data_IF_089347094224
#
_entry.id   IF_089347094224
#
_cell.length_a   1.000
_cell.length_b   1.000
_cell.length_c   1.000
_cell.angle_alpha   90.00
_cell.angle_beta   90.00
_cell.angle_gamma   90.00
#
_symmetry.space_group_name_H-M   'P 1'
#
loop_
_entity.id
_entity.type
_entity.pdbx_description
1 polymer ?
#
# COMPACT_ATOMS: atom_id res chain seq x y z
N UNK A 1 5.35 1.52 15.01
CA UNK A 1 6.44 1.69 14.58
C UNK A 1 7.24 0.69 14.30
N UNK A 2 7.89 -0.28 13.11
CA UNK A 2 7.85 -1.61 12.64
C UNK A 2 9.80 -1.54 12.16
N UNK A 3 10.51 -1.44 12.78
CA UNK A 3 12.43 -1.61 12.31
C UNK A 3 12.36 -2.29 11.57
N UNK A 4 13.15 -1.69 10.50
CA UNK A 4 13.39 -2.95 9.30
C UNK A 4 14.96 -2.98 8.57
N UNK A 5 15.36 -2.31 8.65
CA UNK A 5 16.72 -1.91 8.53
C UNK A 5 17.64 -1.39 8.93
N UNK A 6 18.50 -1.21 8.92
CA UNK A 6 19.93 -0.80 10.02
C UNK A 6 20.82 -0.35 8.91
N UNK A 7 21.67 0.98 8.86
CA UNK A 7 22.92 1.49 8.80
C UNK A 7 23.70 1.92 9.79
N UNK A 8 24.70 1.41 9.84
CA UNK A 8 25.89 2.40 10.97
C UNK A 8 26.59 3.22 10.00
N UNK A 9 26.40 4.38 9.92
CA UNK A 9 27.46 5.56 9.82
C UNK A 9 28.58 5.93 11.13
N UNK A 10 29.47 5.23 10.87
CA UNK A 10 30.59 4.57 11.75
C UNK A 10 31.83 6.44 12.46
N UNK A 11 31.37 6.84 10.88
CA UNK A 11 32.33 8.49 10.94
C UNK A 11 31.34 9.38 11.58
N UNK A 12 30.38 9.18 11.14
CA UNK A 12 29.26 10.52 12.36
C UNK A 12 28.88 9.14 13.67
N UNK A 13 29.35 8.34 13.98
CA UNK A 13 28.86 8.07 15.13
C UNK A 13 27.11 7.98 14.90
N UNK A 14 26.62 7.79 14.46
CA UNK A 14 24.86 7.09 14.01
C UNK A 14 24.57 6.41 13.52
N UNK A 15 23.43 5.72 13.95
CA UNK A 15 22.59 4.57 13.45
C UNK A 15 21.19 4.54 12.93
N UNK A 16 20.94 4.71 11.45
CA UNK A 16 19.91 4.71 10.79
C UNK A 16 19.06 3.67 10.84
N UNK A 17 17.76 3.69 11.44
CA UNK A 17 16.94 2.61 10.97
C UNK A 17 15.69 3.13 10.50
N UNK A 18 14.98 2.15 9.10
CA UNK A 18 13.91 2.24 8.98
C UNK A 18 13.13 2.08 9.34
N UNK A 19 11.90 2.35 9.66
CA UNK A 19 10.43 2.05 10.48
C UNK A 19 9.55 2.42 9.51
N UNK A 20 9.23 1.35 8.87
CA UNK A 20 8.32 0.41 7.25
C UNK A 20 6.85 1.49 7.68
N UNK A 21 5.87 0.90 9.18
CA UNK A 21 4.97 1.39 9.66
C UNK A 21 4.65 2.88 9.49
N UNK A 22 5.24 3.47 10.20
CA UNK A 22 5.84 5.13 10.23
C UNK A 22 6.30 6.07 9.06
N UNK A 23 6.94 5.12 7.85
CA UNK A 23 7.43 6.05 7.15
C UNK A 23 8.65 6.83 7.42
N UNK A 24 9.25 6.63 8.20
CA UNK A 24 10.43 7.67 8.98
C UNK A 24 11.58 6.49 8.75
N UNK A 25 12.48 7.33 8.47
CA UNK A 25 14.35 7.10 9.37
C UNK A 25 14.64 7.96 10.72
N UNK A 26 14.95 6.76 11.54
CA UNK A 26 15.31 7.14 12.77
C UNK A 26 16.59 7.13 12.90
N UNK A 27 17.28 8.33 13.31
CA UNK A 27 18.92 8.26 13.80
C UNK A 27 18.77 8.33 15.01
N UNK A 28 19.57 7.46 15.31
CA UNK A 28 20.23 7.37 16.75
C UNK A 28 21.51 7.33 16.82
N UNK A 29 22.13 8.18 18.34
CA UNK A 29 23.28 8.65 18.18
C UNK A 29 24.35 7.28 18.89
N UNK A 30 24.84 6.32 18.44
CA UNK A 30 25.71 5.47 18.77
C UNK A 30 26.69 5.21 20.45
N UNK A 31 26.72 6.57 21.01
CA UNK A 31 27.05 7.14 22.20
C UNK A 31 26.67 7.38 23.21
N UNK A 32 25.11 7.83 23.25
CA UNK A 32 24.76 7.87 24.03
C UNK A 32 22.78 7.09 24.11
N UNK A 33 23.07 6.32 22.77
CA UNK A 33 21.44 5.81 22.77
C UNK A 33 20.49 6.03 23.09
N UNK A 34 20.89 7.69 22.63
CA UNK A 34 19.45 8.14 21.69
C UNK A 34 19.00 8.71 20.53
N UNK A 35 17.70 8.80 20.33
CA UNK A 35 16.95 9.13 19.07
C UNK A 35 16.82 10.75 19.18
N UNK A 36 18.66 11.15 17.92
CA UNK A 36 18.43 12.64 17.67
C UNK A 36 17.30 13.01 16.63
N UNK A 37 17.23 12.64 15.91
CA UNK A 37 16.27 12.95 14.76
C UNK A 37 15.37 11.61 14.23
N UNK A 38 13.87 12.16 13.33
CA UNK A 38 13.42 11.23 12.74
C UNK A 38 13.43 12.14 11.44
N UNK A 39 13.20 11.41 10.13
CA UNK A 39 13.29 12.05 8.98
C UNK A 39 12.01 10.79 7.88
N UNK A 40 11.06 12.41 7.56
CA UNK A 40 10.16 11.62 6.94
C UNK A 40 10.61 11.35 5.80
N UNK A 41 10.31 10.08 4.90
CA UNK A 41 10.50 9.63 3.66
C UNK A 41 9.72 10.03 2.56
N UNK A 42 8.37 10.70 2.69
CA UNK A 42 7.66 10.89 1.83
C UNK A 42 7.85 11.89 0.89
N UNK A 43 7.79 11.92 -0.09
CA UNK A 43 7.57 12.31 -1.86
C UNK A 43 7.40 13.82 -1.20
N UNK A 44 6.06 14.26 -0.62
CA UNK A 44 5.63 15.31 0.10
C UNK A 44 5.07 15.07 1.64
N UNK A 45 5.15 16.45 2.69
CA UNK A 45 5.02 16.57 3.71
C UNK A 45 3.61 16.19 4.13
N UNK A 46 2.79 16.55 3.31
CA UNK A 46 0.78 16.53 3.47
C UNK A 46 0.73 15.14 2.96
N UNK A 47 1.51 14.18 2.36
CA UNK A 47 0.95 12.59 2.88
C UNK A 47 1.07 11.96 3.89
N UNK A 48 0.06 11.13 3.99
CA UNK A 48 -0.49 10.77 5.44
C UNK A 48 0.39 9.51 5.75
N UNK A 49 0.60 8.75 5.07
CA UNK A 49 1.13 7.33 4.75
C UNK A 49 1.52 6.73 3.67
N UNK A 50 2.48 5.85 3.54
CA UNK A 50 2.31 4.83 2.25
C UNK A 50 3.80 5.09 1.50
N UNK A 51 4.87 5.42 2.05
CA UNK A 51 5.83 5.41 1.59
C UNK A 51 6.90 4.03 1.69
N UNK A 52 6.42 3.33 3.02
CA UNK A 52 6.98 1.85 3.23
C UNK A 52 8.69 1.78 2.93
N UNK A 53 9.37 2.03 3.85
CA UNK A 53 10.89 2.02 3.76
C UNK A 53 11.51 0.88 4.54
N UNK A 54 11.61 -0.09 3.38
CA UNK A 54 12.00 -1.46 3.44
C UNK A 54 13.36 -1.71 4.29
N UNK A 55 14.50 -0.68 3.31
CA UNK A 55 16.05 -0.67 4.07
C UNK A 55 16.43 0.40 3.90
N UNK A 56 17.97 0.12 3.85
CA UNK A 56 18.65 1.82 3.68
C UNK A 56 19.77 1.25 3.66
N UNK A 57 20.85 2.30 2.91
CA UNK A 57 22.17 1.92 2.91
C UNK A 57 22.98 3.48 2.56
N UNK A 58 24.03 3.53 3.23
CA UNK A 58 24.69 4.79 3.34
C UNK A 58 25.87 4.53 1.74
N UNK A 59 25.99 5.83 0.83
CA UNK A 59 27.16 5.68 0.25
C UNK A 59 28.45 5.89 0.80
N UNK A 60 29.33 4.93 0.26
CA UNK A 60 30.64 4.85 0.92
C UNK A 60 31.42 6.02 1.44
N UNK A 61 31.54 7.40 0.79
CA UNK A 61 31.70 8.47 1.72
C UNK A 61 30.53 8.85 2.81
N UNK A 62 29.86 8.59 3.69
CA UNK A 62 28.73 8.27 4.39
C UNK A 62 27.93 10.15 4.07
N UNK A 63 28.06 10.26 2.94
CA UNK A 63 27.03 11.84 2.53
C UNK A 63 26.05 11.85 2.23
N UNK A 64 25.68 10.70 1.88
CA UNK A 64 24.04 10.39 1.18
C UNK A 64 22.88 8.99 2.02
N UNK A 65 22.14 8.17 2.43
CA UNK A 65 21.25 7.65 2.92
C UNK A 65 20.26 7.31 1.34
N UNK A 66 20.30 6.27 1.10
CA UNK A 66 19.48 5.68 0.35
C UNK A 66 18.57 4.36 0.04
N UNK A 67 17.15 5.17 0.93
CA UNK A 67 16.31 4.08 1.44
C UNK A 67 15.25 3.56 0.50
N UNK A 68 15.29 2.38 0.33
CA UNK A 68 14.25 1.98 -0.32
C UNK A 68 12.61 1.84 -0.01
N UNK A 69 12.22 2.85 -0.63
CA UNK A 69 10.75 2.85 -0.20
C UNK A 69 10.02 2.28 -1.26
N UNK A 70 9.01 1.01 -0.78
CA UNK A 70 8.76 -0.30 -0.99
C UNK A 70 7.37 0.36 -2.11
N UNK A 71 6.62 0.97 -1.26
CA UNK A 71 5.59 1.04 -1.94
C UNK A 71 5.02 2.20 -2.94
N UNK A 72 5.98 2.81 -2.94
CA UNK A 72 6.31 4.08 -4.37
C UNK A 72 7.42 3.58 -5.42
N UNK A 73 7.95 2.53 -5.11
CA UNK A 73 8.71 1.73 -5.67
C UNK A 73 9.93 2.84 -6.45
N UNK A 74 10.81 3.01 -5.51
CA UNK A 74 11.40 4.29 -5.25
C UNK A 74 12.87 4.01 -4.50
N UNK A 75 13.97 4.27 -4.46
CA UNK A 75 15.11 4.80 -3.75
C UNK A 75 14.82 6.40 -3.35
N UNK A 76 14.45 6.51 -2.26
CA UNK A 76 14.30 8.02 -1.22
C UNK A 76 16.03 8.51 -1.19
N UNK A 77 16.68 9.84 -1.67
CA UNK A 77 17.76 9.74 -1.63
C UNK A 77 17.89 11.07 -0.85
N UNK A 78 18.82 11.29 0.86
CA UNK A 78 18.81 11.69 1.93
C UNK A 78 20.13 11.99 2.02
N UNK A 79 20.61 13.29 2.05
CA UNK A 79 21.47 14.05 3.04
C UNK A 79 21.65 13.73 3.96
N UNK A 80 23.42 13.23 4.90
CA UNK A 80 23.29 12.47 6.15
C UNK A 80 23.56 14.26 6.92
N UNK A 81 24.52 14.88 6.52
CA UNK A 81 24.67 16.36 7.04
C UNK A 81 23.54 16.74 7.76
N UNK A 82 23.49 16.96 8.74
CA UNK A 82 22.22 18.34 8.96
C UNK A 82 22.80 19.66 8.69
N UNK A 83 21.04 20.29 8.76
CA UNK A 83 19.94 19.65 8.35
C UNK A 83 19.81 18.44 7.85
N UNK A 84 19.24 17.23 7.77
CA UNK A 84 19.10 16.45 6.78
C UNK A 84 17.77 16.20 6.02
N UNK A 85 18.11 16.11 4.70
CA UNK A 85 16.78 16.33 3.99
C UNK A 85 16.99 15.86 3.14
N UNK A 86 15.75 15.11 2.55
CA UNK A 86 15.33 14.23 1.26
C UNK A 86 16.05 15.39 -0.14
N UNK A 87 16.33 14.87 -0.89
CA UNK A 87 17.25 15.46 -2.33
C UNK A 87 16.73 15.13 -3.29
N UNK A 88 15.95 14.05 -3.40
CA UNK A 88 14.87 13.29 -4.26
C UNK A 88 14.60 11.92 -4.73
N UNK A 89 14.43 11.58 -5.08
CA UNK A 89 13.70 9.76 -5.44
C UNK A 89 14.60 9.10 -7.03
N UNK A 90 14.54 8.02 -6.46
CA UNK A 90 14.99 7.19 -7.93
C UNK A 90 14.00 5.83 -8.28
N UNK A 91 13.70 5.83 -9.85
CA UNK A 91 12.74 5.17 -9.66
C UNK A 91 13.18 3.28 -9.56
N UNK A 92 12.43 2.72 -8.94
CA UNK A 92 12.90 1.05 -9.19
C UNK A 92 12.04 0.00 -10.02
N UNK A 93 12.23 -1.14 -9.99
CA UNK A 93 10.95 -2.27 -10.01
C UNK A 93 9.63 -2.03 -8.75
N UNK A 94 9.04 -3.06 -9.46
CA UNK A 94 8.21 -3.01 -8.18
C UNK A 94 8.31 -3.58 -6.72
N UNK A 95 8.12 -2.86 -5.73
CA UNK A 95 8.03 -3.35 -4.48
C UNK A 95 9.60 -3.47 -4.16
N UNK A 96 10.61 -2.03 -4.58
CA UNK A 96 12.34 -2.26 -3.72
C UNK A 96 12.19 -2.84 -2.26
N UNK A 97 12.55 -3.78 -2.18
CA UNK A 97 12.66 -4.54 -0.74
C UNK A 97 14.45 -3.92 0.11
N UNK A 98 15.53 -4.01 -0.73
CA UNK A 98 16.59 -4.13 -0.50
C UNK A 98 17.50 -3.23 -1.67
N UNK A 99 18.21 -2.36 -0.63
CA UNK A 99 19.08 -1.42 -1.94
C UNK A 99 20.71 -1.46 -1.18
N UNK A 100 21.24 -1.67 -2.00
CA UNK A 100 23.19 -1.39 -1.88
C UNK A 100 23.78 -0.65 -2.92
N UNK A 101 25.03 -0.35 -2.45
CA UNK A 101 25.76 0.80 -2.88
C UNK A 101 27.21 -0.37 -3.77
N UNK A 102 27.73 -0.21 -4.38
CA UNK A 102 29.42 -1.01 -4.96
C UNK A 102 30.28 0.07 -4.02
N UNK A 103 31.45 -0.78 -3.51
CA UNK A 103 32.84 0.25 -2.97
C UNK A 103 32.86 1.38 -3.92
N UNK A 104 32.66 1.98 -4.90
CA UNK A 104 32.63 3.06 -5.92
C UNK A 104 31.71 4.30 -5.60
N UNK A 105 30.91 3.90 -4.82
CA UNK A 105 29.40 4.66 -4.95
C UNK A 105 28.92 5.00 -6.05
N UNK A 106 29.74 4.35 -7.43
CA UNK A 106 29.04 4.78 -8.55
C UNK A 106 27.67 4.22 -9.05
N UNK A 107 27.51 3.07 -8.48
CA UNK A 107 25.75 1.92 -8.68
C UNK A 107 25.28 2.11 -7.74
N UNK A 108 24.02 1.81 -7.74
CA UNK A 108 22.90 0.94 -6.71
C UNK A 108 22.29 -0.11 -7.03
N UNK A 109 22.21 -0.75 -6.36
CA UNK A 109 21.59 -2.08 -6.82
C UNK A 109 20.02 -2.41 -6.30
N UNK A 110 18.73 -2.35 -6.74
CA UNK A 110 17.80 -2.61 -5.46
C UNK A 110 17.11 -3.87 -6.17
N UNK A 111 16.92 -4.65 -4.61
CA UNK A 111 16.00 -6.27 -4.88
C UNK A 111 14.22 -5.73 -4.64
N UNK A 112 13.92 -5.91 -6.36
CA UNK A 112 12.56 -5.60 -6.54
C UNK A 112 11.92 -7.06 -5.95
N UNK A 113 10.87 -6.90 -5.11
CA UNK A 113 10.34 -7.76 -4.46
C UNK A 113 9.71 -8.58 -5.15
N UNK A 114 8.67 -7.81 -5.82
CA UNK A 114 7.26 -7.75 -6.54
C UNK A 114 7.70 -7.89 -8.46
N UNK A 115 8.91 -6.86 -8.57
CA UNK A 115 9.69 -6.85 -10.00
C UNK A 115 8.69 -6.86 -11.28
N UNK A 116 8.26 -7.52 -12.00
CA UNK A 116 7.52 -7.39 -13.10
C UNK A 116 6.02 -7.93 -13.15
N UNK A 117 5.85 -8.26 -11.61
CA UNK A 117 4.15 -9.07 -11.42
C UNK A 117 3.66 -10.67 -11.52
N UNK A 118 2.81 -10.98 -11.91
CA UNK A 118 2.21 -11.92 -12.41
C UNK A 118 1.97 -12.32 -13.48
N UNK A 119 2.83 -11.62 -14.66
CA UNK A 119 2.86 -11.71 -16.07
C UNK A 119 2.35 -13.56 -16.77
N UNK A 120 2.29 -14.59 -16.28
CA UNK A 120 2.42 -16.02 -16.62
C UNK A 120 3.43 -16.09 -17.74
N UNK A 121 4.62 -16.43 -16.84
CA UNK A 121 5.55 -16.59 -17.76
C UNK A 121 5.51 -18.71 -18.51
N UNK A 122 4.25 -19.27 -17.60
CA UNK A 122 4.85 -20.57 -17.58
C UNK A 122 3.63 -21.04 -19.00
N UNK A 123 4.74 -22.00 -19.69
CA UNK A 123 4.17 -22.54 -20.84
C UNK A 123 3.14 -23.64 -20.64
N UNK A 124 3.45 -24.20 -19.67
CA UNK A 124 2.89 -25.52 -19.19
C UNK A 124 1.11 -25.17 -18.47
N UNK A 125 1.02 -24.28 -18.39
CA UNK A 125 -0.48 -24.36 -18.23
C UNK A 125 -1.12 -22.36 -18.73
N UNK A 126 -2.22 -22.45 -18.70
CA UNK A 126 -3.23 -21.33 -19.10
C UNK A 126 -3.46 -20.65 -18.07
N UNK A 127 -3.66 -19.32 -18.04
CA UNK A 127 -3.99 -18.66 -17.03
C UNK A 127 -3.20 -18.04 -15.86
N UNK A 128 -3.33 -16.96 -15.18
CA UNK A 128 -2.36 -16.32 -14.28
C UNK A 128 -3.15 -16.69 -12.77
N UNK A 129 -1.72 -17.02 -12.34
CA UNK A 129 -1.47 -17.08 -10.82
C UNK A 129 -0.89 -16.22 -9.75
N UNK A 130 -1.56 -15.53 -8.73
CA UNK A 130 -1.16 -14.75 -7.63
C UNK A 130 0.65 -14.88 -6.99
N UNK A 131 0.69 -16.05 -6.71
CA UNK A 131 1.94 -16.55 -6.54
C UNK A 131 3.07 -16.62 -7.69
N UNK A 132 3.00 -16.29 -8.76
CA UNK A 132 3.84 -16.63 -10.38
C UNK A 132 4.67 -15.20 -10.37
N UNK A 133 4.93 -14.79 -9.10
CA UNK A 133 5.62 -13.09 -9.49
C UNK A 133 6.96 -13.44 -9.67
N UNK A 134 7.62 -12.53 -10.35
CA UNK A 134 8.93 -12.54 -10.94
C UNK A 134 10.19 -11.16 -10.33
N UNK A 135 10.37 -11.62 -9.10
CA UNK A 135 11.37 -10.43 -8.65
C UNK A 135 12.48 -10.28 -9.80
N UNK A 136 13.04 -8.82 -9.91
CA UNK A 136 13.93 -8.17 -10.50
C UNK A 136 15.44 -7.43 -9.75
N UNK A 137 16.46 -7.34 -10.59
CA UNK A 137 17.18 -6.55 -9.77
C UNK A 137 17.11 -5.12 -10.37
N UNK A 138 17.34 -4.21 -10.13
CA UNK A 138 17.41 -2.61 -10.72
C UNK A 138 19.09 -2.51 -10.38
N UNK A 139 19.97 -2.50 -11.87
CA UNK A 139 21.07 -1.55 -11.48
C UNK A 139 20.88 -0.27 -11.91
N UNK A 140 21.49 0.37 -11.16
CA UNK A 140 21.33 1.98 -11.58
C UNK A 140 22.41 3.14 -11.27
N UNK A 141 22.84 3.58 -12.17
CA UNK A 141 24.08 4.29 -12.18
C UNK A 141 23.60 5.20 -10.63
N UNK A 142 24.59 5.79 -10.21
CA UNK A 142 24.57 7.03 -9.22
C UNK A 142 24.03 8.40 -10.19
N UNK A 143 23.05 9.05 -9.70
CA UNK A 143 22.38 10.42 -10.40
C UNK A 143 23.22 11.36 -9.63
N UNK A 144 23.75 11.93 -10.40
CA UNK A 144 23.76 13.69 -9.85
C UNK A 144 22.58 14.58 -9.78
N UNK A 145 23.26 15.66 -9.23
CA UNK A 145 21.84 16.24 -9.30
C UNK A 145 20.62 16.54 -9.96
N UNK A 146 21.12 16.74 -11.74
CA UNK A 146 20.31 17.04 -12.54
C UNK A 146 19.30 15.69 -12.80
N UNK A 147 20.03 14.66 -12.92
CA UNK A 147 19.52 13.05 -13.15
C UNK A 147 18.78 12.99 -12.01
N UNK A 148 18.91 13.33 -10.94
CA UNK A 148 18.49 12.71 -9.42
C UNK A 148 16.75 13.96 -9.93
N UNK A 149 16.56 15.03 -10.20
CA UNK A 149 15.92 15.78 -10.37
C UNK A 149 14.86 15.25 -11.88
N UNK A 150 15.80 14.84 -12.53
CA UNK A 150 14.27 14.44 -13.68
C UNK A 150 14.03 12.86 -13.24
N UNK A 151 14.39 11.96 -12.39
CA UNK A 151 14.27 10.64 -11.63
C UNK A 151 12.77 10.74 -10.61
N UNK A 152 13.24 12.01 -10.08
CA UNK A 152 12.22 12.68 -8.97
C UNK A 152 11.10 12.80 -9.81
N UNK A 153 11.10 13.83 -10.77
CA UNK A 153 9.56 14.02 -11.68
C UNK A 153 9.06 12.56 -12.03
N UNK A 154 9.77 11.31 -12.54
CA UNK A 154 9.28 10.01 -13.03
C UNK A 154 8.61 9.43 -11.73
N UNK A 155 8.68 9.37 -10.65
CA UNK A 155 8.64 8.78 -9.54
C UNK A 155 7.29 9.84 -8.95
N UNK A 156 7.27 10.76 -9.40
CA UNK A 156 6.12 11.75 -9.01
C UNK A 156 4.75 11.49 -9.92
N UNK A 157 5.24 10.74 -11.35
CA UNK A 157 4.35 10.62 -12.62
C UNK A 157 3.90 9.60 -11.99
N UNK A 158 4.75 8.28 -11.73
CA UNK A 158 4.16 7.16 -11.70
C UNK A 158 3.69 6.58 -10.65
N UNK A 159 3.55 7.60 -9.79
CA UNK A 159 2.84 7.15 -8.29
C UNK A 159 1.27 8.31 -8.33
N UNK A 160 1.55 8.93 -9.33
CA UNK A 160 0.01 10.06 -10.01
C UNK A 160 0.19 11.04 -8.74
N UNK A 161 1.54 11.48 -8.52
CA UNK A 161 1.44 12.51 -7.32
C UNK A 161 0.79 13.50 -7.38
N UNK A 162 1.17 14.05 -8.84
CA UNK A 162 0.42 15.52 -9.11
C UNK A 162 -1.29 15.49 -8.88
N UNK A 163 -1.53 14.67 -9.42
CA UNK A 163 -2.99 14.11 -9.26
C UNK A 163 -3.60 14.10 -7.79
N UNK A 164 -2.72 13.36 -7.13
CA UNK A 164 -3.28 12.87 -5.59
C UNK A 164 -3.53 14.67 -4.94
N UNK A 165 -2.09 15.30 -4.96
CA UNK A 165 -1.64 16.40 -4.38
C UNK A 165 -2.93 17.64 -5.30
N UNK A 166 -3.55 17.56 -6.08
CA UNK A 166 -4.19 18.80 -6.66
C UNK A 166 -5.52 18.34 -6.05
N UNK A 167 -6.04 17.21 -5.34
CA UNK A 167 -7.33 16.71 -4.72
C UNK A 167 -6.84 16.81 -3.12
N UNK A 168 -5.79 17.19 -2.87
CA UNK A 168 -6.08 17.29 -1.49
C UNK A 168 -5.86 19.04 -1.28
N UNK A 169 -5.39 19.70 -2.63
CA UNK A 169 -5.42 21.25 -2.38
C UNK A 169 -6.27 21.76 -3.46
N UNK A 170 -7.55 21.51 -3.12
CA UNK A 170 -8.45 22.07 -4.68
C UNK A 170 -8.40 23.54 -4.28
N UNK A 171 -8.11 24.44 -5.38
CA UNK A 171 -8.27 26.03 -4.90
C UNK A 171 -9.56 25.80 -5.52
N UNK A 172 -10.67 27.03 -5.38
CA UNK A 172 -11.06 26.73 -3.42
C UNK A 172 -12.22 26.44 -3.53
N UNK A 173 -12.35 25.70 -2.13
CA UNK A 173 -14.08 25.94 -1.51
C UNK A 173 -15.30 25.62 -2.10
N UNK A 174 -15.36 25.33 -2.99
CA UNK A 174 -16.83 24.89 -3.65
C UNK A 174 -17.46 23.56 -1.90
N UNK A 175 -17.79 24.10 -1.15
CA UNK A 175 -18.52 23.28 -0.11
C UNK A 175 -20.09 23.16 -0.77
N UNK A 176 -20.16 22.55 -1.92
CA UNK A 176 -21.57 22.25 -2.14
C UNK A 176 -21.99 20.67 -2.15
N UNK A 177 -23.15 20.67 -2.09
CA UNK A 177 -23.25 18.67 -1.41
C UNK A 177 -23.28 18.22 -2.57
N UNK A 178 -23.12 17.22 -3.14
CA UNK A 178 -23.03 16.01 -4.11
C UNK A 178 -22.86 14.84 -3.73
N UNK A 179 -23.09 13.59 -4.50
CA UNK A 179 -23.71 12.30 -4.59
C UNK A 179 -21.95 11.82 -3.49
N UNK A 180 -21.37 11.78 -4.42
CA UNK A 180 -20.14 11.39 -4.36
C UNK A 180 -18.70 12.43 -3.87
N UNK A 181 -17.93 12.79 -2.85
CA UNK A 181 -17.90 13.92 -2.41
C UNK A 181 -15.89 13.29 -3.13
N UNK A 182 -15.52 14.04 -3.67
CA UNK A 182 -13.95 14.20 -4.50
C UNK A 182 -13.51 15.01 -3.72
N UNK A 183 -13.38 16.35 -3.05
CA UNK A 183 -12.60 17.38 -2.58
C UNK A 183 -13.31 17.30 -0.96
N UNK A 184 -12.07 17.65 0.06
CA UNK A 184 -12.71 17.58 1.43
C UNK A 184 -13.54 18.60 2.31
N UNK A 185 -14.04 19.63 0.87
CA UNK A 185 -14.30 20.43 0.98
C UNK A 185 -16.16 20.08 0.96
N UNK A 186 -16.44 19.27 0.08
CA UNK A 186 -17.76 18.59 -0.30
C UNK A 186 -18.27 17.98 0.81
N UNK A 187 -19.57 17.88 0.63
CA UNK A 187 -20.57 17.34 1.36
C UNK A 187 -21.12 16.15 0.49
N UNK A 188 -21.59 15.11 1.07
CA UNK A 188 -22.40 13.87 0.39
C UNK A 188 -23.83 14.70 0.43
N UNK A 189 -24.56 13.60 -0.57
CA UNK A 189 -26.37 13.48 -0.07
C UNK A 189 -26.30 12.37 0.39
N UNK A 190 -25.70 11.45 0.63
CA UNK A 190 -26.12 10.58 1.27
C UNK A 190 -25.80 10.61 2.87
N UNK A 191 -26.45 9.85 3.34
CA UNK A 191 -26.67 10.19 4.90
C UNK A 191 -25.98 8.11 5.56
N UNK A 192 -26.15 7.61 4.68
CA UNK A 192 -25.41 6.02 5.04
C UNK A 192 -24.81 5.85 4.05
N UNK A 193 -23.71 4.86 4.28
CA UNK A 193 -22.82 3.86 3.20
C UNK A 193 -23.23 2.61 3.63
N UNK A 194 -23.19 1.95 3.17
CA UNK A 194 -23.16 0.08 3.23
C UNK A 194 -22.16 -0.43 2.47
N UNK A 195 -20.84 -0.90 3.18
CA UNK A 195 -19.44 -1.68 2.78
C UNK A 195 -20.30 -2.78 2.26
N UNK A 196 -19.78 -3.12 1.71
CA UNK A 196 -20.06 -5.34 1.39
C UNK A 196 -18.70 -5.50 0.85
N UNK A 197 -17.72 -6.39 1.96
CA UNK A 197 -16.84 -6.90 1.06
C UNK A 197 -17.02 -8.35 0.63
N UNK A 198 -16.77 -8.44 -0.38
CA UNK A 198 -16.77 -10.07 -0.82
C UNK A 198 -15.82 -10.79 -1.88
N UNK A 199 -15.21 -11.73 -1.21
CA UNK A 199 -14.53 -12.69 -1.06
C UNK A 199 -14.36 -13.69 -1.83
N UNK A 200 -13.82 -14.22 -3.01
CA UNK A 200 -12.34 -14.24 -3.54
C UNK A 200 -12.36 -14.35 -4.99
N UNK A 201 -12.63 -13.66 -5.98
CA UNK A 201 -12.98 -13.31 -7.55
C UNK A 201 -12.67 -11.83 -8.14
N UNK A 202 -11.95 -12.27 -8.93
CA UNK A 202 -11.51 -11.09 -9.65
C UNK A 202 -12.77 -10.27 -10.47
N UNK A 203 -12.48 -9.26 -11.18
CA UNK A 203 -13.47 -8.40 -11.89
C UNK A 203 -14.24 -9.55 -13.09
N UNK A 204 -13.44 -10.15 -13.70
CA UNK A 204 -13.52 -10.69 -15.42
C UNK A 204 -14.16 -12.01 -14.63
N UNK A 205 -14.14 -12.28 -13.23
CA UNK A 205 -14.40 -14.17 -13.20
C UNK A 205 -16.38 -13.97 -13.02
N UNK A 206 -16.19 -12.99 -12.56
CA UNK A 206 -17.68 -12.09 -12.24
C UNK A 206 -18.57 -11.38 -13.02
N UNK A 207 -17.88 -10.37 -13.64
CA UNK A 207 -18.46 -9.13 -14.64
C UNK A 207 -17.85 -9.30 -16.19
N UNK A 208 -17.05 -10.58 -16.32
CA UNK A 208 -16.31 -9.87 -17.66
C UNK A 208 -17.53 -10.50 -18.69
N UNK A 209 -18.42 -10.44 -18.69
CA UNK A 209 -19.58 -11.04 -19.44
C UNK A 209 -20.37 -9.54 -19.94
N UNK A 210 -20.12 -9.01 -18.88
CA UNK A 210 -20.35 -7.04 -18.21
C UNK A 210 -20.31 -6.39 -19.97
N UNK A 211 -20.38 -6.14 -21.48
CA UNK A 211 -20.59 -5.11 -22.11
C UNK A 211 -20.59 -4.20 -22.30
N UNK A 212 -20.52 -3.31 -21.03
CA UNK A 212 -20.48 -2.05 -20.71
C UNK A 212 -18.86 -1.64 -19.56
N UNK A 213 -18.54 -2.79 -19.68
CA UNK A 213 -17.17 -2.58 -18.98
C UNK A 213 -16.27 -3.22 -19.83
N UNK A 214 -14.74 -3.30 -19.39
CA UNK A 214 -13.60 -3.84 -19.66
C UNK A 214 -13.22 -5.06 -19.59
N UNK A 215 -14.35 -5.68 -19.88
CA UNK A 215 -14.36 -7.51 -19.02
C UNK A 215 -13.68 -8.20 -20.03
N UNK A 216 -12.87 -9.50 -19.94
CA UNK A 216 -12.84 -10.81 -20.80
C UNK A 216 -13.43 -11.29 -20.86
N UNK A 217 -14.61 -11.84 -21.16
CA UNK A 217 -15.92 -12.43 -21.54
C UNK A 217 -14.89 -14.13 -21.23
N UNK A 218 -13.70 -14.45 -21.70
CA UNK A 218 -13.51 -15.75 -21.93
C UNK A 218 -12.95 -15.96 -20.42
N UNK A 219 -12.66 -15.08 -19.88
CA UNK A 219 -12.36 -15.36 -18.07
C UNK A 219 -13.60 -15.27 -16.99
N UNK A 220 -14.75 -15.19 -17.83
CA UNK A 220 -16.04 -15.32 -16.97
C UNK A 220 -16.74 -16.91 -16.61
N UNK A 221 -16.69 -16.93 -15.48
CA UNK A 221 -16.81 -18.31 -14.37
C UNK A 221 -18.34 -18.11 -14.14
N UNK A 222 -18.46 -17.02 -13.68
CA UNK A 222 -20.01 -16.62 -12.88
C UNK A 222 -20.88 -15.42 -13.48
N UNK A 223 -21.05 -15.81 -14.44
CA UNK A 223 -21.55 -14.61 -15.06
C UNK A 223 -23.23 -14.75 -14.73
N UNK A 224 -23.78 -14.00 -15.95
CA UNK A 224 -25.27 -13.40 -15.62
C UNK A 224 -25.77 -14.35 -14.60
N UNK A 225 -26.33 -15.63 -15.36
CA UNK A 225 -26.80 -16.49 -14.78
C UNK A 225 -26.70 -17.18 -13.60
N UNK A 226 -24.83 -17.10 -12.99
CA UNK A 226 -24.62 -17.37 -11.61
C UNK A 226 -24.94 -15.99 -10.53
N UNK A 227 -24.49 -14.94 -10.78
CA UNK A 227 -24.67 -13.75 -10.41
C UNK A 227 -25.53 -12.80 -10.89
N UNK A 228 -26.97 -13.10 -10.79
CA UNK A 228 -28.16 -12.37 -11.46
C UNK A 228 -27.99 -11.29 -10.19
N UNK A 229 -28.10 -10.96 -9.36
CA UNK A 229 -28.30 -10.02 -7.95
C UNK A 229 -26.84 -8.93 -8.35
N UNK A 230 -25.53 -9.69 -8.86
CA UNK A 230 -24.59 -8.96 -8.81
C UNK A 230 -24.54 -7.80 -9.89
N UNK A 231 -24.69 -8.63 -11.14
CA UNK A 231 -24.85 -7.94 -12.86
C UNK A 231 -25.92 -6.83 -12.48
N UNK A 232 -27.85 -7.38 -11.63
CA UNK A 232 -28.33 -6.38 -11.65
C UNK A 232 -27.94 -5.37 -11.02
N UNK A 233 -27.32 -5.38 -9.94
CA UNK A 233 -26.96 -4.24 -9.38
C UNK A 233 -25.85 -3.04 -10.13
N UNK A 234 -25.30 -3.64 -11.10
CA UNK A 234 -24.12 -3.02 -11.75
C UNK A 234 -24.76 -2.77 -12.98
N UNK A 235 -25.65 -2.72 -13.47
CA UNK A 235 -26.84 -2.64 -14.28
C UNK A 235 -27.51 -1.34 -14.22
N UNK A 236 -28.08 -1.42 -12.87
CA UNK A 236 -28.98 -0.49 -12.06
C UNK A 236 -28.37 0.86 -11.25
N UNK A 237 -26.79 0.35 -11.03
CA UNK A 237 -26.18 1.64 -10.69
C UNK A 237 -24.91 2.15 -11.38
N UNK A 238 -23.64 1.97 -11.28
CA UNK A 238 -22.29 1.81 -11.90
C UNK A 238 -21.64 0.68 -11.62
N UNK A 239 -21.26 0.33 -12.93
CA UNK A 239 -19.95 -1.20 -12.87
C UNK A 239 -18.87 0.07 -12.79
N UNK A 240 -18.02 -0.51 -12.07
CA UNK A 240 -16.78 0.16 -11.98
C UNK A 240 -15.62 -1.16 -12.70
N UNK A 241 -14.79 -0.68 -13.29
CA UNK A 241 -14.07 -1.63 -14.14
C UNK A 241 -12.66 -0.70 -13.71
N UNK A 242 -11.40 -1.38 -14.08
CA UNK A 242 -9.70 -1.11 -13.60
C UNK A 242 -9.72 -0.84 -12.28
N UNK A 243 -10.65 -1.54 -11.59
CA UNK A 243 -9.91 -0.86 -10.55
C UNK A 243 -8.90 -1.84 -9.64
N UNK A 244 -7.34 -1.24 -9.39
CA UNK A 244 -6.13 -1.75 -9.11
C UNK A 244 -5.96 -1.61 -7.28
N UNK A 245 -6.10 -2.57 -6.79
CA UNK A 245 -5.52 -2.84 -5.03
C UNK A 245 -4.21 -3.15 -5.22
N UNK A 246 -3.53 -2.87 -3.81
CA UNK A 246 -2.07 -3.50 -3.44
C UNK A 246 -2.71 -5.03 -2.92
N UNK A 247 -3.95 -5.37 -2.69
CA UNK A 247 -4.49 -6.59 -2.29
C UNK A 247 -4.23 -7.77 -3.29
N UNK A 248 -3.49 -8.98 -2.98
CA UNK A 248 -3.24 -9.53 -3.94
C UNK A 248 -3.86 -11.47 -3.55
N UNK A 249 -3.75 -11.08 -2.10
CA UNK A 249 -4.49 -12.76 -1.85
C UNK A 249 -5.53 -12.02 -0.70
N UNK A 250 -6.74 -12.89 0.09
CA UNK A 250 -7.50 -12.64 1.55
C UNK A 250 -6.56 -11.54 2.48
N UNK A 251 -5.62 -12.07 3.06
CA UNK A 251 -4.59 -11.75 4.06
C UNK A 251 -4.08 -10.52 3.70
N UNK A 252 -4.18 -9.88 2.58
CA UNK A 252 -3.27 -8.35 2.47
C UNK A 252 -4.74 -7.26 1.74
N UNK A 253 -5.43 -8.31 0.98
CA UNK A 253 -6.68 -7.76 0.46
C UNK A 253 -7.84 -6.84 1.54
N UNK A 254 -8.18 -8.04 2.62
CA UNK A 254 -8.89 -7.11 3.84
C UNK A 254 -8.16 -6.06 4.30
N UNK A 255 -6.76 -5.90 4.87
CA UNK A 255 -6.02 -4.87 5.53
C UNK A 255 -6.00 -3.86 4.62
N UNK A 256 -6.20 -3.98 3.53
CA UNK A 256 -6.14 -2.94 2.42
C UNK A 256 -7.61 -2.01 2.35
N UNK A 257 -8.36 -3.07 2.16
CA UNK A 257 -10.07 -2.53 2.00
C UNK A 257 -10.12 -2.05 3.54
N UNK A 258 -9.47 -2.52 5.00
CA UNK A 258 -10.02 -1.63 5.89
C UNK A 258 -9.22 -0.94 6.37
N UNK A 259 -7.95 -0.79 6.10
CA UNK A 259 -7.02 -0.06 6.47
C UNK A 259 -6.28 1.03 5.37
N UNK A 260 -6.54 0.78 4.40
CA UNK A 260 -5.92 1.40 3.34
C UNK A 260 -4.28 1.33 2.50
N UNK A 261 -3.91 0.39 3.68
CA UNK A 261 -2.22 0.37 3.51
C UNK A 261 -2.17 -0.88 3.20
N UNK A 262 -1.77 -2.07 2.90
CA UNK A 262 -0.89 -3.66 3.19
C UNK A 262 1.02 -3.18 4.24
N UNK A 263 0.81 -3.75 5.50
CA UNK A 263 2.07 -3.01 5.96
C UNK A 263 3.11 -3.86 5.27
N UNK A 264 4.42 -3.66 5.55
CA UNK A 264 6.01 -4.42 5.10
C UNK A 264 5.75 -5.59 5.55
N UNK A 265 5.28 -5.65 6.73
CA UNK A 265 5.82 -7.05 7.17
C UNK A 265 4.42 -8.49 6.59
N UNK A 266 3.34 -7.63 5.46
CA UNK A 266 2.51 -8.54 5.05
C UNK A 266 3.07 -8.71 3.52
N UNK A 267 3.46 -7.47 2.87
CA UNK A 267 4.19 -7.43 1.37
C UNK A 267 5.59 -8.51 1.61
N UNK A 268 5.97 -8.57 2.50
CA UNK A 268 7.44 -9.66 2.80
C UNK A 268 6.82 -11.14 2.91
N UNK A 269 5.96 -11.14 3.65
CA UNK A 269 5.45 -12.70 4.01
C UNK A 269 4.89 -13.11 2.70
N UNK A 270 4.64 -12.82 1.93
CA UNK A 270 3.87 -13.36 0.26
C UNK A 270 4.78 -14.33 -0.17
N UNK A 271 3.82 -15.71 -0.37
CA UNK A 271 4.52 -16.66 -0.18
C UNK A 271 4.49 -17.83 0.63
N UNK A 272 4.14 -17.79 1.74
CA UNK A 272 4.10 -18.43 2.77
C UNK A 272 3.35 -18.20 3.91
N UNK A 273 3.35 -16.99 4.67
CA UNK A 273 2.29 -16.38 5.75
C UNK A 273 3.05 -17.43 6.75
N UNK A 274 4.16 -17.68 7.26
CA UNK A 274 5.28 -18.42 8.19
C UNK A 274 4.80 -18.37 9.46
N UNK A 275 4.28 -17.22 9.74
CA UNK A 275 3.75 -16.62 11.02
C UNK A 275 2.13 -16.56 10.99
N UNK A 276 1.91 -15.88 10.42
CA UNK A 276 0.15 -15.70 10.62
C UNK A 276 -0.74 -15.35 9.00
N UNK A 277 -1.64 -16.65 8.96
CA UNK A 277 -2.81 -14.81 7.45
C UNK A 277 -3.79 -14.41 8.35
N UNK A 278 -3.39 -13.18 8.94
CA UNK A 278 -4.47 -12.01 9.62
C UNK A 278 -5.55 -11.92 8.56
N UNK A 279 -6.17 -12.78 7.90
CA UNK A 279 -7.50 -12.35 6.57
C UNK A 279 -8.42 -10.89 7.94
N UNK A 280 -8.65 -11.93 9.14
CA UNK A 280 -9.74 -11.51 10.32
C UNK A 280 -9.12 -10.60 11.32
N UNK A 281 -7.64 -10.26 11.31
CA UNK A 281 -7.06 -9.80 12.19
C UNK A 281 -6.37 -10.98 12.95
N UNK A 282 -6.18 -10.03 14.14
CA UNK A 282 -5.38 -11.15 15.52
C UNK A 282 -3.66 -11.26 15.32
N UNK A 283 -3.08 -10.16 14.84
CA UNK A 283 -2.00 -9.94 14.59
C UNK A 283 -1.94 -8.47 14.70
N UNK A 284 -0.53 -8.20 15.19
CA UNK A 284 -0.39 -6.46 16.05
C UNK A 284 0.09 -6.25 14.47
N UNK A 285 1.10 -6.99 14.38
CA UNK A 285 1.78 -6.65 12.87
C UNK A 285 1.65 -6.96 11.40
N UNK A 286 0.40 -6.46 11.57
CA UNK A 286 -0.61 -6.69 10.48
C UNK A 286 -1.10 -5.16 10.47
N UNK A 287 -1.40 -4.85 11.21
CA UNK A 287 -1.64 -3.39 11.28
C UNK A 287 -1.19 -2.25 11.39
N UNK A 288 -1.72 -1.49 10.38
CA UNK A 288 -1.34 -0.23 9.69
C UNK A 288 -1.25 1.20 10.57
N UNK A 289 -0.60 1.86 10.92
CA UNK A 289 -0.35 3.11 11.30
C UNK A 289 -1.78 3.99 11.12
N UNK A 290 -1.82 3.89 9.97
CA UNK A 290 -3.67 4.92 9.35
C UNK A 290 -4.64 4.36 10.40
N UNK A 291 -4.93 3.07 10.83
CA UNK A 291 -5.81 2.95 11.62
C UNK A 291 -6.66 2.20 10.71
N UNK A 292 -8.01 1.78 11.07
CA UNK A 292 -9.27 0.96 10.27
C UNK A 292 -9.89 2.28 9.94
N UNK A 293 -10.59 1.72 8.92
CA UNK A 293 -11.90 2.71 8.34
C UNK A 293 -13.15 2.77 9.09
N UNK A 294 -13.38 2.25 10.10
CA UNK A 294 -13.80 2.47 11.25
C UNK A 294 -13.31 3.60 12.36
N UNK A 295 -12.31 3.53 12.62
CA UNK A 295 -11.26 4.24 13.22
C UNK A 295 -11.57 5.82 12.94
N UNK A 296 -11.48 6.15 11.48
CA UNK A 296 -11.59 7.10 10.99
C UNK A 296 -13.09 7.12 10.35
N UNK A 297 -13.89 6.27 11.22
CA UNK A 297 -15.50 7.42 10.82
C UNK A 297 -15.89 7.96 11.99
N UNK A 298 -15.40 6.97 13.16
CA UNK A 298 -15.13 7.78 14.66
C UNK A 298 -14.63 9.05 14.92
N UNK A 299 -13.52 9.07 14.67
CA UNK A 299 -12.53 10.30 14.89
C UNK A 299 -12.98 11.49 14.43
N UNK A 300 -14.14 10.93 13.39
CA UNK A 300 -15.29 12.23 13.04
C UNK A 300 -16.49 12.16 13.43
N UNK A 301 -16.50 11.42 14.28
CA UNK A 301 -18.01 11.79 15.37
C UNK A 301 -19.13 11.39 14.49
N UNK A 302 -18.87 10.18 13.48
CA UNK A 302 -19.93 9.53 12.99
C UNK A 302 -19.87 8.05 13.40
N UNK A 303 -20.68 7.80 13.27
CA UNK A 303 -21.33 6.02 13.79
C UNK A 303 -21.34 5.02 12.48
N UNK A 304 -20.87 3.88 13.34
CA UNK A 304 -20.18 2.60 12.52
C UNK A 304 -21.15 1.21 13.10
N UNK A 305 -21.17 0.20 12.51
CA UNK A 305 -21.99 -0.83 12.95
C UNK A 305 -20.92 -1.96 11.97
N UNK A 306 -20.64 -2.97 12.44
CA UNK A 306 -19.73 -3.70 11.78
C UNK A 306 -21.09 -5.22 11.99
N UNK A 307 -21.33 -6.06 10.89
CA UNK A 307 -21.63 -7.59 10.63
C UNK A 307 -21.24 -8.29 10.68
N UNK A 308 -19.89 -8.77 10.64
CA UNK A 308 -18.84 -9.13 10.67
C UNK A 308 -17.26 -9.46 10.26
N UNK A 309 -16.72 -7.71 9.99
CA UNK A 309 -15.44 -7.94 9.33
C UNK A 309 -14.91 -7.43 10.61
N UNK A 310 -13.13 -8.38 10.97
CA UNK A 310 -12.44 -8.56 12.05
C UNK A 310 -13.27 -8.61 13.34
N UNK A 311 -14.33 -8.71 13.49
CA UNK A 311 -15.33 -9.48 14.70
C UNK A 311 -15.29 -10.84 14.97
N UNK A 312 -14.68 -11.04 16.01
CA UNK A 312 -14.36 -12.25 16.71
C UNK A 312 -15.83 -12.57 17.53
N UNK A 313 -16.84 -13.07 17.14
CA UNK A 313 -17.86 -13.27 17.78
C UNK A 313 -17.95 -14.60 18.44
N UNK A 314 -18.60 -14.74 19.78
CA UNK A 314 -19.18 -15.94 20.14
C UNK A 314 -20.51 -16.38 19.77
N UNK A 315 -20.71 -16.97 19.54
CA UNK A 315 -22.38 -17.13 18.79
C UNK A 315 -22.95 -18.45 19.95
N UNK A 316 -24.24 -17.87 20.48
CA UNK A 316 -25.13 -18.01 21.42
C UNK A 316 -26.32 -18.29 21.29
N UNK A 317 -26.79 -19.67 21.45
CA UNK A 317 -26.29 -20.61 21.23
C UNK A 317 -25.15 -21.39 20.33
N UNK A 318 -24.02 -21.84 21.28
CA UNK A 318 -22.91 -22.40 20.39
C UNK A 318 -23.71 -23.23 18.78
N UNK A 319 -24.81 -23.15 19.24
CA UNK A 319 -25.51 -24.54 18.10
C UNK A 319 -26.18 -23.65 17.20
N UNK A 320 -26.57 -21.90 17.23
CA UNK A 320 -27.25 -21.31 16.76
C UNK A 320 -26.55 -21.39 14.86
N UNK A 321 -27.31 -21.80 14.35
CA UNK A 321 -27.07 -21.94 12.55
C UNK A 321 -27.85 -21.03 12.06
N UNK A 322 -27.61 -20.67 10.80
CA UNK A 322 -28.22 -19.35 10.34
C UNK A 322 -29.50 -19.66 10.07
N UNK A 323 -29.98 -20.21 9.78
CA UNK A 323 -31.47 -20.40 9.55
C UNK A 323 -32.50 -20.63 11.31
N UNK A 324 -31.24 -20.02 12.62
CA UNK A 324 -31.69 -19.96 13.77
C UNK A 324 -32.07 -18.45 14.06
N UNK A 325 -31.27 -17.57 13.33
CA UNK A 325 -31.72 -16.28 13.65
C UNK A 325 -32.68 -15.60 13.17
N UNK A 326 -33.60 -15.49 13.91
CA UNK A 326 -34.51 -13.99 14.27
C UNK A 326 -33.52 -12.82 14.23
N UNK A 327 -33.79 -11.82 13.41
CA UNK A 327 -33.30 -10.51 13.37
C UNK A 327 -34.26 -10.35 15.12
N UNK A 328 -33.02 -9.79 15.84
CA UNK A 328 -33.68 -8.82 16.83
C UNK A 328 -33.22 -7.13 16.73
N UNK A 329 -33.63 -6.40 16.61
CA UNK A 329 -33.50 -5.07 15.90
C UNK A 329 -31.93 -4.86 16.38
#
# INVERSE_FOLDING_TARGET
MLPTGLALNSIQGELYVTCANSDIVSVINTRTDELTESISVHAHKDLLFGSGPNNLTLSPDGSRLYVANGEENAICVIQTKAPRQVLGYIPTGWYPGSVITNQKGNFLYAANVNGAGSLNQRTDRRGHNSHDVLGTISIIPTPGQDGLNRMTNTVHENNSYLQMMAKMYPTPKSKKKVPVPWLPSQTSHFKHVVYIIKENRTYDQVFGDMAQGNGDTSLAEFGWHVTPNHHRLAEQFVLMDNFNCSGVLSTTGHQWTDEALVTEYLEKAFGGFTRSYPYNGGDPLAYASSGFIWDNVLRHGLTFRDYGEFVKTIVHPKEASWANRRSHP
#
